data_IF_961201803969
#
_entry.id   IF_961201803969
#
_cell.length_a   1.000
_cell.length_b   1.000
_cell.length_c   1.000
_cell.angle_alpha   90.00
_cell.angle_beta   90.00
_cell.angle_gamma   90.00
#
_symmetry.space_group_name_H-M   'P 1'
#
loop_
_entity.id
_entity.type
_entity.pdbx_description
1 polymer ?
#
# COMPACT_ATOMS: atom_id res chain seq x y z
N UNK A 1 16.54 -2.83 6.91
CA UNK A 1 16.60 -2.99 5.60
C UNK A 1 15.55 -3.93 5.24
N UNK A 2 13.97 -3.04 4.58
CA UNK A 2 13.31 -3.76 4.44
C UNK A 2 13.45 -5.21 3.47
N UNK A 3 12.43 -6.52 3.97
CA UNK A 3 12.52 -7.61 3.66
C UNK A 3 12.32 -7.64 2.22
N UNK A 4 12.81 -8.02 0.81
CA UNK A 4 12.29 -7.77 -0.14
C UNK A 4 11.11 -8.81 -0.29
N UNK A 5 9.28 -8.06 -0.65
CA UNK A 5 8.21 -9.28 -0.71
C UNK A 5 9.05 -10.11 -1.40
N UNK A 6 8.66 -11.57 -1.34
CA UNK A 6 8.54 -12.46 -2.12
C UNK A 6 7.64 -12.18 -3.80
N UNK A 7 8.61 -12.53 -4.58
CA UNK A 7 8.08 -11.81 -6.05
C UNK A 7 6.22 -12.68 -6.10
N UNK A 8 6.38 -14.22 -5.43
CA UNK A 8 4.59 -14.55 -5.55
C UNK A 8 3.66 -13.86 -4.73
N UNK A 9 4.26 -12.94 -3.85
CA UNK A 9 2.84 -12.18 -3.27
C UNK A 9 2.17 -10.82 -4.13
N UNK A 10 3.33 -10.77 -5.39
CA UNK A 10 2.82 -9.40 -5.60
C UNK A 10 1.61 -10.63 -7.33
N UNK A 11 0.94 -9.42 -7.33
CA UNK A 11 -0.51 -9.57 -8.66
C UNK A 11 0.50 -9.71 -9.93
N UNK A 12 0.26 -10.95 -10.34
CA UNK A 12 0.73 -11.53 -11.47
C UNK A 12 1.06 -10.35 -12.65
N UNK A 13 0.11 -9.65 -12.69
CA UNK A 13 0.58 -8.34 -13.81
C UNK A 13 1.77 -7.32 -13.34
N UNK A 14 1.95 -7.38 -12.07
CA UNK A 14 3.30 -6.52 -11.67
C UNK A 14 4.33 -7.27 -11.47
N UNK A 15 4.39 -8.35 -12.20
CA UNK A 15 5.61 -9.47 -12.50
C UNK A 15 5.95 -9.27 -13.99
N UNK A 16 5.44 -9.01 -15.08
CA UNK A 16 5.65 -8.69 -16.22
C UNK A 16 6.80 -7.36 -16.43
N UNK A 17 8.04 -7.76 -16.86
CA UNK A 17 8.94 -6.92 -16.85
C UNK A 17 8.69 -5.44 -17.66
N UNK A 18 7.81 -5.45 -18.67
CA UNK A 18 7.08 -4.35 -19.34
C UNK A 18 6.31 -3.56 -18.90
N UNK A 19 5.70 -3.87 -17.50
CA UNK A 19 3.78 -3.61 -16.85
C UNK A 19 4.32 -1.86 -16.66
N UNK A 20 5.55 -1.64 -15.66
CA UNK A 20 5.48 -0.33 -15.60
C UNK A 20 6.01 0.36 -16.65
N UNK A 21 6.81 0.15 -17.48
CA UNK A 21 7.46 0.69 -19.01
C UNK A 21 6.00 1.02 -19.71
N UNK A 22 4.75 0.18 -20.10
CA UNK A 22 3.97 -0.03 -21.02
C UNK A 22 3.08 0.87 -19.93
N UNK A 23 2.58 0.81 -18.92
CA UNK A 23 2.22 1.69 -17.74
C UNK A 23 2.36 3.71 -18.26
N UNK A 24 3.55 3.46 -18.03
CA UNK A 24 4.42 4.89 -18.45
C UNK A 24 4.13 5.22 -19.75
N UNK A 25 4.58 4.67 -20.95
CA UNK A 25 4.10 4.93 -22.23
C UNK A 25 3.02 4.90 -22.46
N UNK A 26 2.66 4.71 -21.72
CA UNK A 26 0.82 4.35 -22.76
C UNK A 26 0.28 5.58 -21.41
N UNK A 27 0.96 6.52 -20.29
CA UNK A 27 -0.02 7.62 -19.46
C UNK A 27 0.70 8.21 -20.08
N UNK A 28 0.64 9.57 -19.71
CA UNK A 28 0.97 11.24 -20.01
C UNK A 28 1.93 11.16 -18.95
N UNK A 29 2.43 10.44 -17.98
CA UNK A 29 3.52 10.89 -17.10
C UNK A 29 4.48 10.91 -17.39
N UNK A 30 5.41 11.18 -18.48
CA UNK A 30 6.29 11.44 -19.59
C UNK A 30 6.37 12.83 -19.43
N UNK A 31 4.94 13.30 -19.58
CA UNK A 31 4.82 14.59 -19.37
C UNK A 31 4.52 15.65 -18.42
N UNK A 32 4.62 15.05 -17.18
CA UNK A 32 4.37 15.19 -15.72
C UNK A 32 5.58 16.31 -15.84
N UNK A 33 5.94 17.16 -14.73
CA UNK A 33 7.44 17.87 -14.46
C UNK A 33 7.54 17.53 -13.06
N UNK A 34 6.97 16.70 -12.46
CA UNK A 34 7.09 15.35 -11.55
C UNK A 34 6.73 14.61 -11.48
N UNK A 35 6.86 13.35 -10.74
CA UNK A 35 6.22 12.08 -9.90
C UNK A 35 6.01 12.27 -8.02
N UNK A 36 4.97 12.14 -7.49
CA UNK A 36 4.93 12.24 -5.88
C UNK A 36 4.82 10.71 -6.06
N UNK A 37 5.30 10.23 -5.34
CA UNK A 37 5.11 8.81 -4.74
C UNK A 37 5.08 8.59 -3.26
N UNK A 38 3.97 7.87 -2.84
CA UNK A 38 3.85 7.67 -1.20
C UNK A 38 4.66 6.83 -0.43
N UNK A 39 6.13 7.27 -0.28
CA UNK A 39 7.15 6.19 -0.30
C UNK A 39 8.38 7.24 0.17
N UNK A 40 8.87 6.64 1.24
CA UNK A 40 10.35 7.69 2.16
C UNK A 40 11.29 6.91 1.81
N UNK A 41 12.59 7.40 1.70
CA UNK A 41 14.08 6.79 0.93
C UNK A 41 14.31 5.83 1.74
N UNK A 42 14.38 5.42 3.09
CA UNK A 42 14.93 4.49 3.64
C UNK A 42 14.09 3.32 3.81
N UNK A 43 12.89 2.93 2.63
CA UNK A 43 11.89 2.40 2.55
C UNK A 43 12.75 1.81 0.69
N UNK A 44 12.67 2.24 -0.21
CA UNK A 44 12.79 2.17 -0.88
C UNK A 44 14.34 2.94 -2.10
N UNK A 45 15.06 3.07 -1.61
CA UNK A 45 16.41 4.13 -2.12
C UNK A 45 16.55 3.05 -3.09
N UNK A 46 16.42 1.82 -3.48
CA UNK A 46 16.88 1.19 -4.87
C UNK A 46 15.77 1.65 -6.10
N UNK A 47 14.61 1.85 -5.60
CA UNK A 47 13.83 2.24 -6.47
C UNK A 47 13.86 3.24 -6.61
N UNK A 48 13.89 4.74 -6.08
CA UNK A 48 13.71 5.90 -5.84
C UNK A 48 15.46 6.26 -6.87
N UNK A 49 16.30 5.25 -6.75
CA UNK A 49 17.67 5.47 -7.48
C UNK A 49 17.16 5.13 -8.66
N UNK A 50 16.43 4.36 -9.18
CA UNK A 50 16.57 4.02 -10.75
C UNK A 50 15.86 4.76 -11.40
N UNK A 51 14.93 5.51 -11.20
CA UNK A 51 13.65 6.58 -11.33
C UNK A 51 15.20 8.03 -11.43
N UNK A 52 16.00 8.22 -10.71
CA UNK A 52 16.90 9.56 -10.92
C UNK A 52 17.81 9.97 -11.96
N UNK A 53 17.92 8.63 -13.24
CA UNK A 53 19.09 8.62 -14.40
C UNK A 53 18.06 9.34 -15.69
N UNK A 54 17.42 10.15 -15.17
CA UNK A 54 16.94 11.18 -16.54
C UNK A 54 16.11 10.45 -17.64
N UNK A 55 15.69 9.24 -17.42
CA UNK A 55 14.46 8.77 -18.69
C UNK A 55 12.94 9.09 -17.80
N UNK A 56 12.82 9.74 -17.05
CA UNK A 56 11.65 10.02 -16.32
C UNK A 56 11.92 11.13 -15.42
N UNK A 57 10.71 11.69 -15.35
CA UNK A 57 10.53 13.26 -14.58
C UNK A 57 10.93 13.27 -12.86
N UNK A 58 11.25 13.95 -12.62
CA UNK A 58 11.89 13.70 -10.73
C UNK A 58 10.95 13.37 -10.19
N UNK A 59 11.04 12.22 -9.32
CA UNK A 59 10.36 11.41 -8.44
C UNK A 59 10.68 12.18 -6.71
N UNK A 60 9.78 12.29 -6.07
CA UNK A 60 9.54 13.14 -5.02
C UNK A 60 8.96 11.90 -4.21
N UNK A 61 9.55 11.29 -3.39
CA UNK A 61 9.01 10.56 -2.20
C UNK A 61 8.43 11.45 -0.97
N UNK A 62 7.62 11.66 -0.50
CA UNK A 62 6.46 12.21 0.39
C UNK A 62 5.99 11.58 1.39
N UNK A 63 5.97 10.06 1.62
CA UNK A 63 5.76 9.83 2.91
C UNK A 63 6.50 8.90 4.07
N UNK A 64 5.43 8.46 5.19
CA UNK A 64 4.12 7.63 5.18
C UNK A 64 2.97 8.68 4.92
N UNK A 65 2.07 8.93 3.92
CA UNK A 65 1.16 9.31 3.83
C UNK A 65 -0.18 8.61 4.48
N UNK A 66 -0.38 8.74 5.65
CA UNK A 66 -1.47 8.31 6.31
C UNK A 66 -2.39 8.97 7.12
N UNK A 67 -3.62 8.30 6.90
CA UNK A 67 -4.94 9.42 7.64
C UNK A 67 -5.14 8.63 9.45
N UNK A 68 -4.10 9.26 9.75
CA UNK A 68 -4.30 9.40 11.21
C UNK A 68 -5.23 10.27 11.61
N UNK A 69 -5.32 11.22 11.32
CA UNK A 69 -6.17 12.26 11.70
C UNK A 69 -8.18 11.74 11.81
N UNK A 70 -8.18 10.02 10.84
CA UNK A 70 -9.56 9.32 11.28
C UNK A 70 -9.89 9.17 12.68
N UNK A 71 -8.58 9.51 14.00
CA UNK A 71 -9.55 8.75 14.91
C UNK A 71 -11.10 9.89 15.21
N UNK A 72 -11.57 10.70 14.53
CA UNK A 72 -12.70 11.60 14.79
C UNK A 72 -13.57 10.20 13.57
N UNK A 73 -13.41 10.30 12.62
CA UNK A 73 -14.32 9.12 11.94
C UNK A 73 -14.29 7.36 12.28
N UNK A 74 -13.06 6.86 13.18
CA UNK A 74 -13.18 6.09 14.30
C UNK A 74 -14.01 6.29 15.20
N UNK A 75 -14.26 7.53 15.78
CA UNK A 75 -15.49 7.82 16.71
C UNK A 75 -16.53 7.94 16.14
N UNK A 76 -16.89 8.32 14.85
CA UNK A 76 -17.94 7.76 14.18
C UNK A 76 -18.72 6.74 13.88
N UNK A 77 -17.72 5.21 13.59
CA UNK A 77 -18.05 4.64 13.46
C UNK A 77 -18.16 3.39 14.78
N UNK A 78 -17.66 3.38 15.86
CA UNK A 78 -17.45 3.49 16.70
C UNK A 78 -18.87 3.99 17.61
N UNK A 79 -19.37 5.24 17.44
CA UNK A 79 -19.99 5.70 18.30
C UNK A 79 -21.80 5.16 18.14
N UNK A 80 -21.54 3.61 16.72
CA UNK A 80 -22.72 3.14 16.16
C UNK A 80 -22.89 1.62 15.53
N UNK A 81 -21.64 1.48 16.06
CA UNK A 81 -21.09 0.00 15.25
C UNK A 81 -20.95 -0.92 16.29
N UNK A 82 -21.88 -1.52 16.92
CA UNK A 82 -21.08 -2.39 18.84
C UNK A 82 -19.65 -3.66 17.77
N UNK A 83 -20.08 -4.15 16.50
CA UNK A 83 -19.10 -4.86 16.42
C UNK A 83 -17.94 -4.43 16.34
N UNK A 84 -17.61 -3.11 16.19
CA UNK A 84 -16.23 -3.00 16.03
C UNK A 84 -15.56 -2.94 17.62
N UNK A 85 -16.57 -2.07 18.78
CA UNK A 85 -16.27 -2.59 20.46
C UNK A 85 -15.85 -3.77 20.83
N UNK A 86 -16.86 -4.30 20.21
CA UNK A 86 -16.74 -5.93 20.53
C UNK A 86 -15.25 -6.27 20.22
N UNK A 87 -15.01 -6.49 18.35
CA UNK A 87 -13.63 -6.89 17.62
C UNK A 87 -12.50 -6.49 18.58
N UNK A 88 -12.63 -5.07 19.03
CA UNK A 88 -11.37 -4.38 19.98
C UNK A 88 -11.31 -5.07 21.23
N UNK A 89 -12.54 -5.43 22.28
CA UNK A 89 -12.45 -5.66 23.58
C UNK A 89 -11.69 -7.11 23.40
N UNK A 90 -12.56 -8.15 22.26
CA UNK A 90 -11.98 -9.45 22.53
C UNK A 90 -10.17 -9.09 21.97
N UNK A 91 -9.78 -8.48 21.01
CA UNK A 91 -8.24 -8.01 20.48
C UNK A 91 -7.97 -7.85 21.96
N UNK A 92 -7.98 -6.50 22.61
CA UNK A 92 -7.25 -7.11 24.28
C UNK A 92 -7.27 -8.20 25.14
N UNK A 93 -8.01 -9.01 25.23
CA UNK A 93 -7.97 -9.82 26.03
C UNK A 93 -6.88 -10.60 25.64
N UNK A 94 -6.31 -10.55 23.94
CA UNK A 94 -5.37 -11.69 23.49
C UNK A 94 -3.80 -11.68 24.47
N UNK A 95 -3.28 -12.43 24.43
CA UNK A 95 -1.75 -12.59 24.56
C UNK A 95 -0.97 -11.74 23.87
N UNK A 96 -0.01 -10.96 24.01
CA UNK A 96 1.19 -9.81 23.09
C UNK A 96 1.29 -10.85 22.29
N UNK A 97 1.02 -9.85 20.59
CA UNK A 97 1.34 -10.72 19.36
C UNK A 97 1.06 -11.97 18.84
N UNK A 98 -0.10 -12.72 19.87
CA UNK A 98 -0.59 -14.04 18.96
C UNK A 98 -1.66 -13.84 18.36
N UNK A 99 -2.41 -12.52 17.96
CA UNK A 99 -3.54 -12.62 16.87
C UNK A 99 -3.03 -12.30 15.53
N UNK A 100 -3.38 -13.01 14.37
CA UNK A 100 -2.70 -12.71 12.94
C UNK A 100 -3.76 -12.00 12.43
N UNK A 101 -3.63 -10.96 11.92
CA UNK A 101 -4.54 -9.79 11.36
C UNK A 101 -4.64 -10.73 9.54
N UNK A 102 -5.87 -10.96 9.00
CA UNK A 102 -5.75 -11.37 7.26
C UNK A 102 -6.74 -10.03 6.60
N UNK A 103 -6.20 -9.08 5.47
CA UNK A 103 -6.65 -8.18 5.22
C UNK A 103 -6.60 -8.51 3.54
N UNK A 104 -6.86 -8.60 2.85
CA UNK A 104 -6.94 -8.58 0.94
C UNK A 104 -7.03 -7.43 0.39
N UNK A 105 -7.62 -5.99 1.32
CA UNK A 105 -8.12 -4.52 1.03
C UNK A 105 -9.74 -4.76 0.23
N UNK A 106 -9.73 -3.50 -0.34
CA UNK A 106 -11.53 -3.29 -0.70
C UNK A 106 -11.81 -3.91 -2.28
N UNK A 107 -10.35 -4.35 -2.77
CA UNK A 107 -10.39 -4.28 -4.32
C UNK A 107 -10.53 -5.74 -4.37
N UNK A 108 -10.43 -6.79 -3.77
CA UNK A 108 -10.28 -7.92 -3.88
C UNK A 108 -11.53 -9.02 -3.58
N UNK A 109 -11.98 -9.59 -4.71
CA UNK A 109 -13.12 -10.47 -5.60
C UNK A 109 -12.70 -12.03 -5.30
N UNK A 110 -13.05 -12.97 -4.61
CA UNK A 110 -12.63 -14.20 -4.49
C UNK A 110 -14.18 -15.15 -5.61
N UNK A 111 -13.35 -15.73 -6.56
CA UNK A 111 -14.59 -16.43 -6.98
C UNK A 111 -14.75 -18.24 -6.22
N UNK A 112 -16.04 -18.52 -6.37
CA UNK A 112 -16.21 -19.46 -5.50
C UNK A 112 -16.11 -21.18 -6.68
N UNK A 113 -14.96 -21.81 -5.85
CA UNK A 113 -14.13 -22.84 -6.81
C UNK A 113 -15.71 -23.43 -6.40
N UNK A 114 -16.25 -24.25 -7.60
CA UNK A 114 -17.37 -24.97 -7.30
C UNK A 114 -16.89 -26.82 -7.83
#
# INVERSE_FOLDING_TARGET
MAAPLPVRVLPGSALKEDWFSAFFRNTRLGETKSIMVKTFVELESRAVSSLSHGKYPPVYPVGPVLNLSSKMQRDKVSRGNSKYKDMMGWLDDQPHSSVVSLCFGSMVCFEGIK
#
